data_IF_276537282250
#
_entry.id   IF_276537282250
#
_cell.length_a   1.000
_cell.length_b   1.000
_cell.length_c   1.000
_cell.angle_alpha   90.00
_cell.angle_beta   90.00
_cell.angle_gamma   90.00
#
_symmetry.space_group_name_H-M   'P 1'
#
loop_
_entity.id
_entity.type
_entity.pdbx_description
1 polymer ?
#
# COMPACT_ATOMS: atom_id res chain seq x y z
N UNK A 1 -7.17 -0.20 -15.76
CA UNK A 1 -7.03 -0.45 -14.40
C UNK A 1 -7.66 0.27 -13.82
N UNK A 2 -8.14 0.23 -12.34
CA UNK A 2 -8.68 1.48 -11.20
C UNK A 2 -7.68 2.23 -10.91
N UNK A 3 -7.78 3.19 -10.14
CA UNK A 3 -5.97 4.53 -9.92
C UNK A 3 -5.43 3.67 -8.93
N UNK A 4 -6.34 3.61 -8.22
CA UNK A 4 -5.88 2.14 -6.66
C UNK A 4 -5.13 1.23 -7.52
N UNK A 5 -4.86 0.37 -8.74
CA UNK A 5 -4.23 -0.73 -8.78
C UNK A 5 -2.93 -0.23 -9.48
N UNK A 6 -2.60 0.81 -9.76
CA UNK A 6 -1.32 1.59 -10.15
C UNK A 6 -0.24 1.68 -8.78
N UNK A 7 -1.30 1.40 -7.49
CA UNK A 7 -0.02 1.35 -6.46
C UNK A 7 0.30 -0.47 -5.75
N UNK A 8 1.56 -0.29 -6.08
CA UNK A 8 1.53 -1.59 -4.85
C UNK A 8 1.37 -1.57 -3.39
N UNK A 9 0.99 -2.87 -3.33
CA UNK A 9 0.38 -3.44 -1.97
C UNK A 9 1.27 -4.56 -1.46
N UNK A 10 1.58 -4.35 -0.03
CA UNK A 10 2.31 -5.49 0.30
C UNK A 10 1.48 -6.22 1.70
N UNK A 11 2.19 -7.14 2.18
CA UNK A 11 1.73 -7.43 3.63
C UNK A 11 2.59 -8.09 4.07
N UNK A 12 3.09 -7.94 5.53
CA UNK A 12 4.22 -8.62 5.62
C UNK A 12 4.27 -8.84 7.47
N UNK A 13 4.64 -9.95 8.08
CA UNK A 13 4.75 -9.88 9.41
C UNK A 13 5.88 -9.23 9.92
N UNK A 14 5.34 -8.61 11.47
CA UNK A 14 5.84 -7.51 11.95
C UNK A 14 6.52 -8.66 13.46
N UNK A 15 7.75 -8.55 13.77
CA UNK A 15 8.13 -9.27 14.98
C UNK A 15 7.58 -7.88 16.36
N UNK A 16 7.79 -6.83 15.89
CA UNK A 16 7.57 -5.89 16.89
C UNK A 16 6.28 -5.71 17.37
N UNK A 17 4.96 -5.87 16.57
CA UNK A 17 3.92 -6.05 16.59
C UNK A 17 3.21 -6.84 16.61
N UNK A 18 3.85 -8.09 16.80
CA UNK A 18 3.13 -9.40 16.45
C UNK A 18 1.90 -9.94 15.69
N UNK A 19 1.71 -9.09 14.61
CA UNK A 19 1.04 -8.72 13.54
C UNK A 19 1.34 -8.45 12.11
N UNK A 20 0.26 -9.07 11.02
CA UNK A 20 0.74 -8.93 9.58
C UNK A 20 0.36 -7.00 9.42
N UNK A 21 1.75 -6.63 8.86
CA UNK A 21 1.57 -5.21 8.39
C UNK A 21 0.79 -4.94 7.13
N UNK A 22 0.15 -3.94 6.81
CA UNK A 22 -0.06 -3.85 5.21
C UNK A 22 0.08 -2.78 4.90
N UNK A 23 1.15 -2.53 3.84
CA UNK A 23 1.78 -0.94 2.99
C UNK A 23 1.45 -0.62 2.07
N UNK A 24 1.96 0.66 2.09
CA UNK A 24 1.22 0.61 0.66
C UNK A 24 2.12 2.67 0.09
N UNK A 25 3.31 2.40 0.08
CA UNK A 25 4.73 3.39 0.65
C UNK A 25 4.39 4.64 -0.07
N UNK A 26 3.84 4.87 -1.61
CA UNK A 26 3.22 5.67 -2.63
C UNK A 26 2.25 6.55 -1.91
N UNK A 27 1.23 5.73 -1.54
CA UNK A 27 0.01 6.93 -0.81
C UNK A 27 0.46 7.03 1.01
N UNK A 28 0.85 5.97 1.62
CA UNK A 28 1.01 6.21 2.81
C UNK A 28 2.43 5.82 3.31
N UNK A 29 3.12 7.18 2.68
CA UNK A 29 5.31 6.73 3.03
C UNK A 29 5.79 6.58 4.23
N UNK A 30 4.90 6.75 5.27
CA UNK A 30 5.51 7.39 6.83
C UNK A 30 5.81 5.73 7.49
N UNK A 31 4.30 4.74 7.56
CA UNK A 31 4.26 4.11 8.28
C UNK A 31 3.35 2.38 7.05
N UNK A 32 3.07 1.65 8.37
CA UNK A 32 2.13 0.97 8.13
C UNK A 32 0.67 1.36 7.95
N UNK A 33 -0.05 0.48 7.52
CA UNK A 33 -1.44 1.46 7.07
C UNK A 33 -2.62 1.17 7.69
N UNK A 34 -2.21 -0.06 8.02
CA UNK A 34 -2.78 -1.43 9.01
C UNK A 34 -2.48 -2.38 9.24
N UNK A 35 -2.91 -3.25 10.88
CA UNK A 35 -2.49 -4.10 11.00
C UNK A 35 -3.82 -5.83 11.20
N UNK A 36 -3.28 -6.69 11.30
CA UNK A 36 -4.15 -8.07 11.22
C UNK A 36 -3.50 -8.91 11.52
N UNK A 37 -4.26 -10.25 11.86
CA UNK A 37 -4.16 -11.44 12.81
C UNK A 37 -3.80 -12.42 11.38
N UNK A 38 -4.14 -12.19 9.78
CA UNK A 38 -4.02 -13.09 8.77
C UNK A 38 -3.18 -12.08 7.74
N UNK A 39 -2.86 -12.55 7.25
CA UNK A 39 -2.22 -12.42 5.91
C UNK A 39 -3.23 -11.59 5.00
N UNK A 40 -4.62 -12.74 4.46
CA UNK A 40 -5.72 -12.12 3.81
C UNK A 40 -6.14 -11.32 3.85
N UNK A 41 -6.70 -10.99 5.65
CA UNK A 41 -7.32 -10.00 6.54
C UNK A 41 -6.73 -8.72 6.07
N UNK A 42 -5.78 -8.74 6.42
CA UNK A 42 -4.85 -7.45 6.10
C UNK A 42 -4.76 -6.87 5.11
N UNK A 43 -4.77 -7.80 3.98
CA UNK A 43 -4.92 -7.31 2.35
C UNK A 43 -6.21 -6.86 2.02
N UNK A 44 -7.40 -7.63 2.45
CA UNK A 44 -8.51 -6.97 2.56
C UNK A 44 -8.60 -5.48 2.75
N UNK A 45 -8.36 -5.32 4.36
CA UNK A 45 -8.00 -4.04 4.85
C UNK A 45 -7.60 -2.77 3.93
N UNK A 46 -6.30 -3.41 3.85
CA UNK A 46 -5.28 -2.35 2.95
C UNK A 46 -6.06 -1.93 1.67
N UNK A 47 -6.67 -2.73 1.05
CA UNK A 47 -7.32 -2.61 -0.10
C UNK A 47 -8.71 -1.85 0.06
N UNK A 48 -8.91 -1.97 1.12
CA UNK A 48 -10.48 -0.85 1.23
C UNK A 48 -9.69 0.60 1.64
N UNK A 49 -8.58 0.80 2.31
CA UNK A 49 -8.05 2.37 2.87
C UNK A 49 -7.47 2.22 1.85
N UNK A 50 -6.34 2.08 0.80
CA UNK A 50 -5.83 2.62 -0.54
C UNK A 50 -6.94 3.20 -1.25
N UNK A 51 -8.35 2.40 -1.48
CA UNK A 51 -9.48 2.95 -2.10
C UNK A 51 -10.10 4.37 -1.52
N UNK A 52 -10.35 4.05 -0.46
CA UNK A 52 -11.01 4.96 0.15
C UNK A 52 -10.27 6.80 -0.05
N UNK A 53 -8.51 6.51 0.24
CA UNK A 53 -7.48 7.74 -0.15
C UNK A 53 -7.47 7.94 -1.48
N UNK A 54 -7.54 7.29 -2.57
CA UNK A 54 -7.86 7.93 -3.88
C UNK A 54 -8.86 8.10 -4.15
N UNK A 55 -10.49 7.76 -3.73
CA UNK A 55 -11.41 8.77 -3.10
C UNK A 55 -11.40 10.07 -2.77
N UNK A 56 -10.73 9.98 -1.89
CA UNK A 56 -10.61 11.24 -0.72
C UNK A 56 -9.42 12.29 -1.92
N UNK A 57 -8.42 12.02 -2.13
CA UNK A 57 -7.64 12.64 -3.17
C UNK A 57 -8.40 13.42 -4.18
N UNK A 58 -9.05 12.56 -4.96
CA UNK A 58 -10.13 12.83 -6.09
C UNK A 58 -11.01 13.55 -5.58
N UNK A 59 -11.72 13.86 -4.16
CA UNK A 59 -12.85 14.79 -4.26
C UNK A 59 -12.24 16.05 -3.52
N UNK A 60 -11.19 15.98 -3.29
CA UNK A 60 -10.17 16.92 -2.69
C UNK A 60 -9.46 17.82 -4.30
N UNK A 61 -9.89 17.45 -5.17
CA UNK A 61 -9.16 17.72 -6.25
C UNK A 61 -7.35 17.60 -6.19
N UNK A 62 -7.25 16.71 -5.28
CA UNK A 62 -5.51 16.69 -5.14
C UNK A 62 -4.72 16.32 -6.73
N UNK A 63 -3.46 16.50 -6.60
CA UNK A 63 -2.84 15.61 -7.61
C UNK A 63 -2.20 14.18 -6.55
N UNK A 64 -2.98 13.49 -7.74
CA UNK A 64 -2.41 11.94 -7.32
C UNK A 64 -0.92 11.51 -7.63
N UNK A 65 -0.42 11.11 -6.37
CA UNK A 65 1.41 10.52 -6.14
C UNK A 65 1.46 9.60 -7.22
N UNK A 66 2.64 9.73 -7.93
CA UNK A 66 3.32 9.27 -8.75
C UNK A 66 3.86 7.76 -8.33
N UNK A 67 3.57 6.75 -8.40
CA UNK A 67 4.01 5.27 -7.99
C UNK A 67 5.65 5.07 -8.49
N UNK A 68 6.35 5.52 -7.03
CA UNK A 68 7.85 5.40 -6.91
C UNK A 68 7.95 3.72 -6.70
N UNK A 69 7.27 3.07 -5.82
CA UNK A 69 7.33 1.47 -5.47
C UNK A 69 7.73 0.72 -6.57
N UNK A 70 8.71 0.18 -6.79
CA UNK A 70 8.58 -0.55 -7.67
C UNK A 70 8.59 -2.13 -7.64
N UNK A 71 8.00 -3.24 -8.21
CA UNK A 71 7.31 -4.36 -7.70
C UNK A 71 8.49 -5.34 -8.32
N UNK A 72 9.42 -5.20 -9.31
CA UNK A 72 10.62 -5.75 -9.17
C UNK A 72 12.03 -5.19 -8.94
N UNK A 73 12.76 -5.87 -8.98
CA UNK A 73 14.49 -5.49 -8.79
C UNK A 73 14.69 -5.13 -10.21
N UNK A 74 15.45 -4.27 -10.37
CA UNK A 74 16.00 -3.95 -12.27
C UNK A 74 17.05 -4.94 -12.04
N UNK A 75 17.47 -5.85 -13.35
CA UNK A 75 18.46 -6.81 -12.70
C UNK A 75 19.82 -6.01 -13.02
N UNK A 76 20.84 -6.24 -12.05
CA UNK A 76 21.88 -5.83 -11.82
C UNK A 76 22.98 -6.43 -12.47
N UNK A 77 22.89 -5.70 -14.10
CA UNK A 77 23.98 -6.73 -14.75
C UNK A 77 25.25 -6.11 -14.51
N UNK A 78 26.20 -7.21 -13.47
CA UNK A 78 27.28 -6.64 -12.72
C UNK A 78 28.73 -6.98 -13.98
#
# INVERSE_FOLDING_TARGET
MKTQDRYLKFVMWSDEDEDYVGYCPDLFPWRGVCHGRTEEKTYGQLCKLVREEVEELRRDGKKMPVPGTRPMREAVMA
#
